data_IF_827360059752
#
_entry.id   IF_827360059752
#
_cell.length_a   1.000
_cell.length_b   1.000
_cell.length_c   1.000
_cell.angle_alpha   90.00
_cell.angle_beta   90.00
_cell.angle_gamma   90.00
#
_symmetry.space_group_name_H-M   'P 1'
#
loop_
_entity.id
_entity.type
_entity.pdbx_description
1 polymer ?
#
# COMPACT_ATOMS: atom_id res chain seq x y z
N UNK A 1 41.31 -1.79 12.85
CA UNK A 1 40.72 -0.66 11.55
C UNK A 1 39.58 -1.06 10.72
N UNK A 2 38.73 -0.96 10.76
CA UNK A 2 37.58 -1.49 9.73
C UNK A 2 37.53 -2.51 9.16
N UNK A 3 35.81 -3.33 8.69
CA UNK A 3 34.88 -2.36 9.00
C UNK A 3 33.86 -3.89 9.01
N UNK A 4 33.26 -4.47 9.54
CA UNK A 4 32.43 -4.96 9.44
C UNK A 4 30.87 -4.98 8.56
N UNK A 5 30.48 -5.37 7.60
CA UNK A 5 29.49 -4.76 6.82
C UNK A 5 28.15 -5.41 7.49
N UNK A 6 27.74 -4.88 8.30
CA UNK A 6 26.04 -4.86 8.95
C UNK A 6 25.28 -5.05 7.80
N UNK A 7 25.16 -6.51 6.85
CA UNK A 7 24.07 -6.88 6.25
C UNK A 7 22.76 -7.21 7.38
N UNK A 8 22.14 -5.50 7.01
CA UNK A 8 20.24 -5.46 7.22
C UNK A 8 19.66 -6.25 6.18
N UNK A 9 19.72 -7.78 6.32
CA UNK A 9 18.69 -8.64 6.57
C UNK A 9 17.23 -7.53 6.03
N UNK A 10 17.11 -7.40 4.65
CA UNK A 10 16.00 -7.24 4.29
C UNK A 10 16.23 -7.95 2.63
N UNK A 11 15.85 -9.42 2.81
CA UNK A 11 15.10 -10.26 2.13
C UNK A 11 14.54 -9.79 1.20
N UNK A 12 14.59 -10.43 0.00
CA UNK A 12 14.14 -10.94 -1.15
C UNK A 12 12.58 -11.70 -1.10
N UNK A 13 11.82 -10.90 -0.81
CA UNK A 13 10.76 -10.91 -0.68
C UNK A 13 9.93 -11.08 -2.58
N UNK A 14 10.64 -12.28 -3.13
CA UNK A 14 9.26 -12.79 -4.18
C UNK A 14 8.31 -11.99 -3.98
N UNK A 15 7.58 -12.02 -5.06
CA UNK A 15 6.11 -11.22 -5.36
C UNK A 15 5.29 -12.21 -4.71
N UNK A 16 4.61 -11.99 -3.70
CA UNK A 16 3.51 -13.31 -3.35
C UNK A 16 2.29 -12.94 -4.70
N UNK A 17 2.58 -13.74 -5.28
CA UNK A 17 1.54 -14.32 -6.32
C UNK A 17 0.20 -14.18 -5.38
N UNK A 18 -0.80 -14.36 -5.92
CA UNK A 18 -2.01 -14.01 -4.95
C UNK A 18 -2.53 -15.76 -4.17
N UNK A 19 -2.04 -15.68 -3.26
CA UNK A 19 -2.33 -16.51 -2.11
C UNK A 19 -3.89 -15.79 -1.62
N UNK A 20 -4.60 -16.23 -2.24
CA UNK A 20 -6.13 -16.76 -1.53
C UNK A 20 -6.14 -16.34 -0.04
N UNK A 21 -5.94 -14.80 0.18
CA UNK A 21 -6.83 -14.78 1.26
C UNK A 21 -7.61 -14.01 0.62
N UNK A 22 -8.65 -14.06 0.75
CA UNK A 22 -10.34 -14.01 0.46
C UNK A 22 -10.47 -12.95 1.91
N UNK A 23 -10.81 -11.66 1.23
CA UNK A 23 -11.55 -10.44 2.34
C UNK A 23 -10.24 -10.15 2.73
N UNK A 24 -9.35 -9.18 2.43
CA UNK A 24 -9.78 -7.47 2.84
C UNK A 24 -8.49 -6.68 2.19
N UNK A 25 -8.63 -5.77 1.12
CA UNK A 25 -8.37 -4.90 0.56
C UNK A 25 -8.55 -3.77 1.77
N UNK A 26 -9.61 -4.31 2.94
CA UNK A 26 -9.93 -3.34 4.11
C UNK A 26 -9.84 -4.25 5.10
N UNK A 27 -8.87 -4.34 5.50
CA UNK A 27 -8.91 -5.02 6.72
C UNK A 27 -9.44 -3.72 8.40
N UNK A 28 -9.98 -4.23 8.80
CA UNK A 28 -10.85 -3.75 9.92
C UNK A 28 -9.54 -2.68 10.67
N UNK A 29 -8.22 -3.35 11.10
CA UNK A 29 -6.96 -2.66 11.53
C UNK A 29 -7.15 -1.13 10.74
N UNK A 30 -7.42 -1.33 9.21
CA UNK A 30 -6.61 -0.09 8.21
C UNK A 30 -8.06 0.62 8.47
N UNK A 31 -9.31 0.38 8.51
CA UNK A 31 -10.74 1.10 8.69
C UNK A 31 -9.69 2.24 10.15
N UNK A 32 -9.88 1.00 11.56
CA UNK A 32 -9.45 1.62 12.65
C UNK A 32 -8.53 2.27 13.10
N UNK A 33 -7.59 2.24 12.23
CA UNK A 33 -6.56 3.75 12.31
C UNK A 33 -6.77 4.76 11.38
N UNK A 34 -7.59 4.73 10.32
CA UNK A 34 -7.80 5.67 9.62
C UNK A 34 -8.79 6.51 10.59
N UNK A 35 -9.53 5.67 11.51
CA UNK A 35 -11.10 6.47 12.51
C UNK A 35 -10.34 7.28 13.71
N UNK A 36 -8.85 6.44 13.89
CA UNK A 36 -8.46 6.66 15.48
C UNK A 36 -7.32 7.86 15.10
N UNK A 37 -7.41 8.15 13.37
CA UNK A 37 -6.19 9.35 13.18
C UNK A 37 -7.03 10.41 13.90
N UNK A 38 -6.04 11.44 13.77
CA UNK A 38 -5.94 12.64 14.70
C UNK A 38 -6.90 13.33 13.11
N UNK A 39 -7.85 14.10 13.05
CA UNK A 39 -8.29 14.84 11.91
C UNK A 39 -7.35 16.02 11.38
N UNK A 40 -6.06 15.79 11.62
CA UNK A 40 -4.96 17.00 11.11
C UNK A 40 -3.93 15.71 9.90
N UNK A 41 -3.71 14.78 10.73
CA UNK A 41 -2.96 13.89 9.61
C UNK A 41 -3.36 12.88 8.86
N UNK A 42 -2.68 13.00 7.79
CA UNK A 42 -3.04 11.99 6.68
C UNK A 42 -2.32 10.40 6.80
N UNK A 43 -3.53 9.57 6.43
CA UNK A 43 -3.74 8.39 6.54
C UNK A 43 -3.89 7.66 5.62
N UNK A 44 -3.10 7.01 4.43
CA UNK A 44 -3.20 6.03 3.47
C UNK A 44 -3.32 4.70 3.47
N UNK A 45 -4.85 3.94 3.48
CA UNK A 45 -4.77 2.79 3.54
C UNK A 45 -3.84 1.54 2.64
N UNK A 46 -3.46 2.75 1.47
CA UNK A 46 -2.99 1.63 0.25
C UNK A 46 -1.10 2.32 0.13
N UNK A 47 -1.06 2.38 1.95
CA UNK A 47 0.72 3.09 1.86
C UNK A 47 1.32 1.49 1.24
N UNK A 48 0.56 0.28 1.44
CA UNK A 48 1.68 -0.94 0.72
C UNK A 48 1.77 -1.10 -0.43
N UNK A 49 1.12 -0.92 -1.45
CA UNK A 49 1.15 -0.80 -2.87
C UNK A 49 2.07 0.80 -2.71
N UNK A 50 1.56 1.85 -2.28
CA UNK A 50 2.62 2.78 -2.87
C UNK A 50 4.41 2.28 -2.41
N UNK A 51 4.51 1.53 -1.58
CA UNK A 51 5.82 1.64 -1.26
C UNK A 51 6.35 0.55 -2.32
N UNK A 52 5.72 -0.47 -2.74
CA UNK A 52 5.79 -1.43 -4.17
C UNK A 52 5.80 -0.71 -5.13
N UNK A 53 5.24 0.39 -5.53
CA UNK A 53 5.64 1.34 -6.70
C UNK A 53 6.83 2.02 -6.39
N UNK A 54 6.92 2.66 -5.11
CA UNK A 54 8.38 3.19 -5.23
C UNK A 54 9.69 2.18 -4.83
N UNK A 55 9.92 0.99 -4.29
CA UNK A 55 10.36 0.29 -4.47
C UNK A 55 11.02 -0.21 -6.15
N UNK A 56 9.80 -0.13 -7.00
CA UNK A 56 10.28 -0.01 -8.28
C UNK A 56 10.75 0.82 -9.14
N UNK A 57 10.19 1.82 -8.55
CA UNK A 57 11.52 3.12 -8.68
C UNK A 57 12.58 3.30 -8.75
N UNK A 58 13.10 2.63 -7.66
CA UNK A 58 14.22 2.88 -6.77
C UNK A 58 15.20 1.71 -7.42
N UNK A 59 14.79 0.60 -7.86
CA UNK A 59 15.25 -0.18 -8.51
C UNK A 59 15.54 0.01 -10.19
N UNK A 60 14.16 0.83 -10.90
CA UNK A 60 14.67 1.16 -12.31
C UNK A 60 15.07 2.45 -12.54
N UNK A 61 16.06 3.15 -11.54
CA UNK A 61 16.17 4.78 -11.64
C UNK A 61 15.14 5.87 -11.79
N UNK A 62 13.87 5.32 -11.44
CA UNK A 62 12.38 6.31 -11.19
C UNK A 62 12.05 6.27 -13.02
N UNK A 63 12.16 5.19 -13.16
CA UNK A 63 11.58 4.75 -14.87
C UNK A 63 9.74 4.33 -14.26
N UNK A 64 8.89 5.15 -14.47
CA UNK A 64 7.84 4.99 -14.19
C UNK A 64 7.20 3.71 -15.02
N UNK A 65 7.57 3.88 -16.47
CA UNK A 65 7.14 3.01 -17.12
C UNK A 65 6.81 1.48 -17.49
N UNK A 66 8.05 1.04 -16.40
CA UNK A 66 8.55 -0.33 -16.11
C UNK A 66 7.51 -0.86 -14.53
N UNK A 67 7.11 0.62 -14.03
CA UNK A 67 6.07 0.19 -12.99
C UNK A 67 4.65 0.83 -13.25
N UNK A 68 4.16 0.27 -14.07
CA UNK A 68 2.94 0.72 -14.43
C UNK A 68 1.66 -0.07 -13.43
N UNK A 69 1.86 -1.27 -13.21
CA UNK A 69 1.26 -2.46 -12.69
C UNK A 69 1.18 -1.86 -11.35
N UNK A 70 2.47 -1.45 -10.66
CA UNK A 70 2.01 -0.56 -9.17
C UNK A 70 1.40 -0.24 -8.95
N UNK A 71 1.73 1.06 -9.95
CA UNK A 71 0.61 2.28 -9.94
C UNK A 71 -0.70 1.89 -9.74
N UNK A 72 -1.16 0.81 -10.93
CA UNK A 72 -2.67 0.44 -11.13
C UNK A 72 -3.02 -0.40 -9.58
N UNK A 73 -2.28 -1.15 -9.07
CA UNK A 73 -2.43 -1.55 -7.81
C UNK A 73 -2.88 -0.62 -6.49
N UNK A 74 -2.05 0.40 -6.74
CA UNK A 74 -2.50 1.58 -5.80
C UNK A 74 -3.63 2.77 -6.18
N UNK A 75 -3.73 2.97 -7.56
CA UNK A 75 -5.40 3.53 -7.83
C UNK A 75 -6.64 2.64 -7.52
N UNK A 76 -6.12 1.19 -7.93
CA UNK A 76 -7.46 0.39 -7.74
C UNK A 76 -7.76 0.56 -5.65
N UNK A 77 -6.92 0.34 -5.35
CA UNK A 77 -6.60 0.36 -4.05
C UNK A 77 -7.52 1.54 -3.48
N UNK A 78 -7.04 2.83 -3.81
CA UNK A 78 -7.91 3.95 -3.27
C UNK A 78 -9.20 3.89 -3.66
N UNK A 79 -9.40 3.84 -5.26
CA UNK A 79 -10.54 3.63 -5.44
C UNK A 79 -11.63 2.67 -4.87
N UNK A 80 -11.64 1.36 -4.64
CA UNK A 80 -12.17 0.78 -4.05
C UNK A 80 -12.32 1.09 -2.17
N UNK A 81 -11.40 1.61 -1.80
CA UNK A 81 -11.70 2.87 -0.45
C UNK A 81 -12.23 3.35 -0.52
N UNK A 82 -12.19 4.21 -1.81
CA UNK A 82 -13.57 5.66 -1.93
C UNK A 82 -14.66 4.97 -2.34
N UNK A 83 -14.92 3.72 -3.00
CA UNK A 83 -16.04 3.32 -3.51
C UNK A 83 -16.68 2.85 -2.18
N UNK A 84 -15.92 2.62 -1.22
CA UNK A 84 -16.91 1.42 -0.02
C UNK A 84 -17.12 2.30 1.02
N UNK A 85 -16.13 3.83 1.03
CA UNK A 85 -16.58 4.65 2.17
C UNK A 85 -18.08 5.16 1.89
N UNK A 86 -17.72 5.53 0.43
CA UNK A 86 -19.02 6.24 -0.83
C UNK A 86 -20.44 5.37 -0.36
N UNK A 87 -20.36 4.17 -0.80
CA UNK A 87 -21.59 3.34 -0.03
C UNK A 87 -21.53 3.04 1.19
N UNK A 88 -20.85 3.01 2.34
CA UNK A 88 -21.11 3.08 3.91
C UNK A 88 -21.48 4.33 4.22
N UNK A 89 -20.61 5.36 4.11
CA UNK A 89 -21.21 7.25 4.42
C UNK A 89 -22.16 7.24 3.80
N UNK A 90 -23.16 6.37 2.61
CA UNK A 90 -24.17 7.32 1.77
C UNK A 90 -25.25 7.05 2.25
N UNK A 91 -25.56 6.85 3.61
CA UNK A 91 -26.81 6.39 4.47
C UNK A 91 -27.02 8.15 4.85
N UNK A 92 -27.58 9.08 4.08
CA UNK A 92 -27.96 9.68 4.51
C UNK A 92 -29.00 10.37 3.43
N UNK A 93 -30.37 9.51 3.45
CA UNK A 93 -31.50 10.16 2.97
C UNK A 93 -32.56 9.01 3.40
#
# INVERSE_FOLDING_TARGET
MSSTPQDTKQEAAEAPKPTEVGSDAWSDDKRRKFETKSKSEYYDPCQEAAQRSYRCLFRNGGDKSMCGEYFQAYRDCKQAWTDKRRKEGGGWF
#
